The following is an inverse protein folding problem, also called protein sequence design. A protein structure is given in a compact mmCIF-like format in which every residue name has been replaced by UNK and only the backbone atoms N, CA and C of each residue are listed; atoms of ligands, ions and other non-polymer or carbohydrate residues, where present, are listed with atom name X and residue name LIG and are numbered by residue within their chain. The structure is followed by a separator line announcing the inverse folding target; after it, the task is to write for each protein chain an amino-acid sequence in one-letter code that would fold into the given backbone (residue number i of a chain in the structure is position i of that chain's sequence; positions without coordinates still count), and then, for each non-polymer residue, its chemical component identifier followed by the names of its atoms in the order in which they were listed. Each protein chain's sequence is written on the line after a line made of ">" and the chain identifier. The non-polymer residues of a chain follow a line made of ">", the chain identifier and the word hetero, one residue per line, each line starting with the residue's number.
data_IF_287359572387
#
_entry.id   IF_287359572387
#
_cell.length_a   1.000
_cell.length_b   1.000
_cell.length_c   1.000
_cell.angle_alpha   90.00
_cell.angle_beta   90.00
_cell.angle_gamma   90.00
#
_symmetry.space_group_name_H-M   'P 1'
#
loop_
_entity.id
_entity.type
_entity.pdbx_description
1 polymer ?
#
# COMPACT_ATOMS: atom_id res chain seq x y z
N UNK A 1 3.58 24.02 -8.59
CA UNK A 1 3.11 23.65 -7.60
C UNK A 1 3.93 22.17 -7.75
N UNK A 2 5.14 21.97 -7.74
CA UNK A 2 5.94 20.77 -8.01
C UNK A 2 6.25 19.91 -7.00
N UNK A 3 5.79 18.60 -6.42
CA UNK A 3 5.91 17.63 -5.55
C UNK A 3 7.12 16.76 -6.23
N UNK A 4 8.23 16.74 -4.31
CA UNK A 4 9.45 15.47 -5.13
C UNK A 4 9.31 14.48 -3.76
N UNK A 5 8.98 13.48 -4.52
CA UNK A 5 8.71 12.53 -3.40
C UNK A 5 10.24 11.81 -3.09
N UNK A 6 10.04 11.10 -2.03
CA UNK A 6 11.44 10.34 -1.83
C UNK A 6 11.10 8.81 -2.13
N UNK A 7 12.28 8.14 -2.41
CA UNK A 7 11.88 6.53 -3.05
C UNK A 7 11.53 6.21 -2.12
N UNK A 8 10.52 5.30 -2.41
CA UNK A 8 9.67 4.41 -1.62
C UNK A 8 9.91 3.17 -0.83
N UNK A 9 10.02 3.57 0.57
CA UNK A 9 10.45 1.95 1.48
C UNK A 9 9.33 1.56 1.55
N UNK A 10 10.06 -0.02 1.56
CA UNK A 10 8.52 -1.15 1.85
C UNK A 10 8.63 -1.18 3.51
N UNK A 11 7.52 -0.89 3.86
CA UNK A 11 6.97 -1.25 5.40
C UNK A 11 6.80 -2.63 5.70
N UNK A 12 6.03 -3.10 5.07
CA UNK A 12 5.94 -4.24 4.96
C UNK A 12 4.73 -5.24 3.98
N UNK A 13 5.06 -6.56 4.09
CA UNK A 13 3.71 -7.28 3.18
C UNK A 13 2.90 -7.87 4.06
N UNK A 14 1.47 -7.60 3.54
CA UNK A 14 0.47 -7.91 4.59
C UNK A 14 -0.64 -9.44 3.78
N UNK A 15 -0.18 -10.37 4.25
CA UNK A 15 -1.10 -11.80 3.89
C UNK A 15 -2.95 -10.99 4.41
N UNK A 16 -3.68 -11.59 3.29
CA UNK A 16 -5.29 -10.90 3.79
C UNK A 16 -5.64 -11.40 5.04
N UNK A 17 -5.22 -12.49 5.34
CA UNK A 17 -5.41 -13.07 7.03
C UNK A 17 -4.89 -12.50 7.73
N UNK A 18 -3.54 -11.92 7.92
CA UNK A 18 -2.98 -11.34 8.32
C UNK A 18 -2.98 -9.57 9.04
N UNK A 19 -3.93 -9.23 7.99
CA UNK A 19 -4.49 -7.48 7.80
C UNK A 19 -5.63 -7.40 9.48
N UNK A 20 -5.83 -8.30 9.71
CA UNK A 20 -7.07 -8.56 10.44
C UNK A 20 -6.25 -8.65 11.98
N UNK A 21 -4.69 -8.82 12.05
CA UNK A 21 -4.22 -9.33 13.61
C UNK A 21 -4.03 -7.72 13.78
N UNK A 22 -3.92 -7.67 15.83
CA UNK A 22 -3.75 -6.61 16.33
C UNK A 22 -2.50 -6.25 16.61
N UNK A 23 -1.70 -7.12 16.70
CA UNK A 23 -0.14 -6.95 16.14
C UNK A 23 0.50 -5.98 15.36
N UNK A 24 -0.34 -6.55 13.66
CA UNK A 24 -0.30 -6.28 12.01
C UNK A 24 -0.37 -4.61 12.13
N UNK A 25 -1.61 -4.29 12.66
CA UNK A 25 -2.26 -2.45 12.71
C UNK A 25 -0.85 -2.06 14.19
N UNK A 26 -0.91 -2.57 15.06
CA UNK A 26 0.18 -1.65 15.67
C UNK A 26 1.17 -1.47 15.13
N UNK A 27 2.31 -2.71 14.42
CA UNK A 27 3.31 -2.38 13.80
C UNK A 27 2.98 -1.12 12.49
N UNK A 28 1.98 -1.33 11.66
CA UNK A 28 1.69 -0.44 10.75
C UNK A 28 1.45 1.24 11.42
N UNK A 29 1.08 1.23 12.65
CA UNK A 29 0.74 2.61 13.06
C UNK A 29 2.15 3.22 13.67
N UNK A 30 2.83 2.59 14.14
CA UNK A 30 4.33 3.07 14.47
C UNK A 30 4.83 3.56 13.56
N UNK A 31 4.98 2.58 12.35
CA UNK A 31 6.01 3.33 11.02
C UNK A 31 5.44 3.97 10.08
N UNK A 32 4.25 4.10 9.92
CA UNK A 32 3.17 5.39 9.33
C UNK A 32 2.40 6.43 9.74
N UNK A 33 2.99 7.27 9.78
CA UNK A 33 1.65 8.03 10.06
C UNK A 33 1.59 9.09 9.15
N UNK A 34 0.33 9.47 8.91
CA UNK A 34 -0.91 10.17 7.46
C UNK A 34 -0.41 11.37 7.47
N UNK A 35 0.19 12.21 8.58
CA UNK A 35 0.33 13.47 8.82
C UNK A 35 1.96 13.36 8.27
N UNK A 36 2.77 12.64 8.06
CA UNK A 36 4.25 12.64 7.38
C UNK A 36 4.60 11.83 6.38
N UNK A 37 3.87 10.98 6.08
CA UNK A 37 4.14 9.94 5.23
C UNK A 37 3.05 9.55 4.49
N UNK A 38 3.43 9.55 3.04
CA UNK A 38 2.26 9.18 2.13
C UNK A 38 2.72 7.27 2.39
N UNK A 39 2.17 6.87 1.79
CA UNK A 39 1.32 5.34 1.35
C UNK A 39 1.94 4.80 -0.66
N UNK A 40 1.95 3.98 -0.99
CA UNK A 40 1.53 3.24 -1.47
C UNK A 40 1.74 1.78 -0.95
N UNK A 41 0.10 1.36 -2.02
CA UNK A 41 0.26 0.08 -1.90
C UNK A 41 0.19 -0.37 -3.05
N UNK A 42 0.54 -1.38 -3.44
CA UNK A 42 0.68 -2.84 -4.55
C UNK A 42 0.45 -3.93 -4.86
N UNK A 43 -0.80 -4.76 -5.31
CA UNK A 43 -0.62 -6.18 -5.18
C UNK A 43 0.58 -6.67 -5.20
N UNK A 44 0.62 -7.83 -4.36
CA UNK A 44 1.91 -8.90 -4.93
C UNK A 44 1.44 -10.17 -6.07
N UNK A 45 2.45 -10.36 -7.02
CA UNK A 45 1.50 -11.29 -7.60
C UNK A 45 1.42 -12.42 -7.27
N UNK A 46 0.16 -13.14 -7.27
CA UNK A 46 0.08 -14.60 -6.99
C UNK A 46 0.73 -15.75 -7.51
N UNK A 47 1.56 -16.00 -6.96
CA UNK A 47 2.25 -17.71 -7.11
C UNK A 47 1.53 -18.32 -6.60
N UNK A 48 0.72 -19.09 -8.16
CA UNK A 48 0.35 -20.50 -8.18
C UNK A 48 1.71 -21.79 -8.28
N UNK A 49 1.28 -22.42 -6.98
CA UNK A 49 2.69 -23.24 -6.83
C UNK A 49 2.78 -24.38 -7.81
N UNK A 50 1.46 -24.66 -8.93
CA UNK A 50 1.55 -25.58 -9.81
C UNK A 50 0.82 -25.25 -11.34
N UNK A 51 1.24 -24.09 -11.71
CA UNK A 51 0.93 -23.71 -12.95
C UNK A 51 2.51 -23.51 -13.86
N UNK A 52 2.42 -24.58 -14.69
CA UNK A 52 3.67 -24.44 -15.83
C UNK A 52 3.33 -23.27 -16.64
N UNK A 53 2.30 -22.35 -16.82
CA UNK A 53 1.87 -21.56 -17.46
C UNK A 53 2.86 -20.79 -16.56
N UNK A 54 3.58 -19.43 -17.52
CA UNK A 54 4.12 -18.54 -17.79
C UNK A 54 3.95 -17.56 -17.12
N UNK A 55 4.04 -17.08 -15.82
CA UNK A 55 3.37 -16.34 -14.82
C UNK A 55 3.18 -14.41 -15.81
N UNK A 56 4.00 -14.21 -16.94
CA UNK A 56 3.75 -13.09 -17.29
C UNK A 56 3.23 -13.44 -19.63
N UNK A 57 2.00 -14.22 -19.36
CA UNK A 57 1.23 -13.71 -20.28
C UNK A 57 0.21 -12.45 -20.45
N UNK A 58 1.01 -11.38 -19.68
CA UNK A 58 0.38 -9.61 -19.82
C UNK A 58 -1.24 -9.98 -19.52
N UNK A 59 -1.98 -11.12 -18.48
CA UNK A 59 -3.16 -11.10 -17.89
C UNK A 59 -3.05 -10.21 -16.73
N UNK A 60 -2.03 -10.68 -16.01
CA UNK A 60 -1.78 -9.48 -14.22
C UNK A 60 -1.54 -8.55 -14.36
N UNK A 61 -2.73 -7.14 -14.46
CA UNK A 61 -2.36 -5.89 -14.03
C UNK A 61 -1.68 -5.67 -12.77
N UNK A 62 -0.76 -5.50 -12.11
CA UNK A 62 -0.51 -5.04 -10.44
C UNK A 62 -1.78 -3.94 -10.27
N UNK A 63 -2.05 -4.15 -9.47
CA UNK A 63 -2.99 -3.05 -8.64
C UNK A 63 -1.94 -2.12 -8.31
N UNK A 64 -1.98 -0.49 -8.08
CA UNK A 64 -0.98 0.57 -7.63
C UNK A 64 -1.98 1.51 -6.90
N UNK A 65 -1.88 1.56 -5.60
CA UNK A 65 -2.86 2.81 -5.05
C UNK A 65 -1.85 3.72 -4.25
N UNK A 66 -1.56 5.12 -4.71
CA UNK A 66 -0.94 6.14 -3.91
C UNK A 66 -2.09 6.90 -3.05
N UNK A 67 -1.15 7.66 -1.98
CA UNK A 67 -1.86 8.21 -1.29
C UNK A 67 -1.29 8.82 -0.48
N UNK A 68 -1.06 9.92 -1.29
CA UNK A 68 -0.06 11.56 -0.26
C UNK A 68 -0.21 11.72 0.95
N UNK A 69 0.98 12.36 1.78
CA UNK A 69 0.74 12.48 3.51
C UNK A 69 0.08 13.70 3.25
N UNK A 70 -0.53 14.33 4.43
CA UNK A 70 -1.15 15.55 5.32
C UNK A 70 -2.44 15.71 4.23
N UNK A 71 -3.08 14.33 4.16
CA UNK A 71 -4.68 14.59 3.51
C UNK A 71 -5.65 15.09 4.86
N UNK A 72 -7.00 16.07 4.78
CA UNK A 72 -7.80 16.36 5.12
C UNK A 72 -8.54 15.09 5.61
N UNK A 73 -9.45 15.16 6.89
CA UNK A 73 -9.86 13.98 7.24
C UNK A 73 -9.31 12.58 7.00
N UNK A 74 -8.16 12.54 6.83
CA UNK A 74 -6.84 11.08 6.77
C UNK A 74 -5.91 11.32 8.56
N UNK A 75 -6.61 10.55 9.05
CA UNK A 75 -6.28 10.92 10.73
C UNK A 75 -5.18 9.48 10.86
N UNK A 76 -5.73 8.44 10.55
CA UNK A 76 -5.20 7.00 10.85
C UNK A 76 -4.81 6.20 9.73
N UNK A 77 -4.24 5.21 10.07
CA UNK A 77 -3.30 4.58 8.82
C UNK A 77 -4.26 3.59 8.23
N UNK A 78 -5.18 3.02 9.24
CA UNK A 78 -6.63 2.19 8.49
C UNK A 78 -7.26 2.86 8.01
N UNK A 79 -7.40 3.98 7.66
CA UNK A 79 -8.22 5.12 7.27
C UNK A 79 -7.33 5.09 5.58
N UNK A 80 -5.70 5.18 5.46
CA UNK A 80 -5.20 6.01 4.67
C UNK A 80 -5.07 4.74 4.00
N UNK A 81 -4.71 3.41 4.36
CA UNK A 81 -4.24 2.03 3.97
C UNK A 81 -5.81 1.80 3.05
N UNK A 82 -7.17 1.89 3.51
CA UNK A 82 -8.48 1.65 2.73
C UNK A 82 -8.61 2.61 2.33
N UNK A 83 -8.33 3.51 2.02
CA UNK A 83 -8.60 4.64 1.02
C UNK A 83 -7.62 4.72 -0.20
N UNK A 84 -6.51 4.01 0.08
CA UNK A 84 -5.34 3.86 -0.86
C UNK A 84 -5.61 2.52 -1.83
N UNK A 85 -6.00 1.63 -0.97
CA UNK A 85 -7.26 0.23 -1.57
C UNK A 85 -7.95 0.70 -2.43
N UNK A 86 -8.97 1.22 -2.06
CA UNK A 86 -10.26 1.58 -2.48
C UNK A 86 -10.38 2.36 -4.12
N UNK A 87 -9.41 3.58 -3.46
CA UNK A 87 -8.59 4.01 -4.93
C UNK A 87 -7.95 3.31 -5.86
N UNK A 88 -7.63 2.02 -5.43
CA UNK A 88 -6.62 1.02 -6.76
C UNK A 88 -7.37 0.35 -7.08
N UNK A 89 -8.55 -0.10 -6.65
CA UNK A 89 -9.55 -1.27 -6.62
C UNK A 89 -9.00 -2.77 -5.76
N UNK A 90 -8.09 -2.61 -4.82
CA UNK A 90 -7.36 -3.66 -4.44
C UNK A 90 -8.53 -3.74 -3.12
N UNK A 91 -8.75 -5.28 -2.96
CA UNK A 91 -9.34 -5.69 -1.92
C UNK A 91 -8.64 -6.27 -0.99
N UNK A 92 -8.26 -5.75 0.43
CA UNK A 92 -7.11 -6.35 1.41
C UNK A 92 -7.59 -7.52 1.41
N UNK A 93 -9.03 -8.34 1.16
CA UNK A 93 -8.96 -9.24 2.45
C UNK A 93 -9.28 -10.63 1.36
N UNK A 94 -8.94 -10.63 -0.08
CA UNK A 94 -8.47 -11.43 -0.73
C UNK A 94 -7.26 -11.27 -1.22
N UNK A 95 -6.61 -10.36 -1.57
CA UNK A 95 -5.22 -9.65 -2.00
C UNK A 95 -4.21 -9.42 -1.32
N UNK A 96 -2.79 -10.63 -1.29
CA UNK A 96 -2.41 -9.96 -0.81
C UNK A 96 -1.37 -8.77 -1.25
N UNK A 97 -0.83 -7.85 0.02
CA UNK A 97 -0.69 -6.38 -0.35
C UNK A 97 0.56 -6.32 0.31
N UNK A 98 1.67 -5.15 -0.43
CA UNK A 98 2.62 -4.44 -0.19
C UNK A 98 2.19 -3.10 0.02
N UNK A 99 3.05 -2.43 1.50
CA UNK A 99 3.06 -1.15 1.24
C UNK A 99 4.21 -0.52 2.04
N UNK A 100 4.06 0.67 1.08
CA UNK A 100 5.29 1.10 0.61
C UNK A 100 5.23 2.56 1.13
N UNK A 101 6.18 3.43 2.10
CA UNK A 101 5.88 4.73 2.48
C UNK A 101 6.88 5.67 1.78
N UNK A 102 6.53 6.88 1.91
CA UNK A 102 7.43 7.98 1.18
C UNK A 102 7.17 9.20 1.76
N UNK A 103 8.20 10.46 1.38
CA UNK A 103 7.91 11.70 2.31
C UNK A 103 8.12 12.35 0.83
N UNK A 104 7.06 13.84 0.93
CA UNK A 104 7.02 14.88 -0.12
C UNK A 104 7.69 16.26 0.43
N UNK A 105 8.34 16.14 -0.42
CA UNK A 105 9.14 18.30 -0.57
C UNK A 105 8.03 18.80 -1.43
N UNK A 106 7.24 20.01 -0.78
CA UNK A 106 6.66 20.75 -1.99
C UNK A 106 7.47 21.68 -2.06
N UNK A 107 7.91 21.97 -3.51
CA UNK A 107 8.24 23.38 -4.16
C UNK A 107 6.84 23.98 -4.75
N UNK A 108 7.34 25.63 -4.72
CA UNK A 108 6.35 26.43 -5.12
C UNK A 108 6.81 27.01 -6.29
#
# INVERSE_FOLDING_TARGET
>A
MVYVLSYPELVMEVDPVKLASPKIRKILFDKVNPKKFGIIVKTAPITQPNSDDVVFNGHFVAKTGLLLPDLDGIDTIEKQISIACQKAGINPSFEKILIYKFTVEKYQ
#
